data_IF_667642629906
#
_entry.id   IF_667642629906
#
_cell.length_a   1.000
_cell.length_b   1.000
_cell.length_c   1.000
_cell.angle_alpha   90.00
_cell.angle_beta   90.00
_cell.angle_gamma   90.00
#
_symmetry.space_group_name_H-M   'P 1'
#
loop_
_entity.id
_entity.type
_entity.pdbx_description
1 polymer ?
#
# COMPACT_ATOMS: atom_id res chain seq x y z
N UNK A 1 4.48 -12.18 -23.52
CA UNK A 1 3.86 -11.37 -24.59
C UNK A 1 2.88 -11.65 -25.08
N UNK A 2 1.66 -11.99 -24.30
CA UNK A 2 0.46 -12.00 -25.78
C UNK A 2 -0.38 -10.43 -25.41
N UNK A 3 0.08 -9.77 -26.58
CA UNK A 3 -1.02 -8.82 -26.82
C UNK A 3 -0.79 -8.34 -28.12
N UNK A 4 -1.68 -8.95 -29.39
CA UNK A 4 -2.28 -8.62 -30.35
C UNK A 4 -3.10 -8.48 -30.40
N UNK A 5 -4.11 -7.37 -30.54
CA UNK A 5 -5.29 -6.61 -30.88
C UNK A 5 -5.26 -7.54 -32.01
N UNK A 6 -6.15 -7.95 -32.56
CA UNK A 6 -6.44 -8.75 -33.26
C UNK A 6 -6.74 -7.57 -34.81
N UNK A 7 -6.09 -7.85 -36.28
CA UNK A 7 -6.42 -7.05 -37.04
C UNK A 7 -5.18 -5.05 -36.56
N UNK A 8 -4.61 -5.00 -36.13
CA UNK A 8 -3.45 -4.19 -35.63
C UNK A 8 -2.65 -4.31 -35.51
N UNK A 9 -1.13 -3.37 -36.01
CA UNK A 9 0.05 -3.58 -35.85
C UNK A 9 0.75 -3.44 -34.28
N UNK A 10 -0.10 -2.70 -33.68
CA UNK A 10 0.22 -2.57 -32.03
C UNK A 10 -1.21 -2.08 -31.05
N UNK A 11 -0.85 -1.99 -29.92
CA UNK A 11 -1.76 -1.89 -29.13
C UNK A 11 -1.94 -0.47 -29.13
N UNK A 12 -1.37 0.48 -29.68
CA UNK A 12 -1.91 1.62 -29.31
C UNK A 12 -2.47 2.09 -30.87
N UNK A 13 -2.29 1.31 -31.67
CA UNK A 13 -3.20 1.46 -32.92
C UNK A 13 -4.51 1.21 -32.94
N UNK A 14 -4.74 -0.03 -31.99
CA UNK A 14 -6.28 -0.56 -31.81
C UNK A 14 -6.46 0.37 -30.86
N UNK A 15 -6.03 1.14 -29.67
CA UNK A 15 -6.65 2.13 -28.86
C UNK A 15 -7.00 3.06 -29.54
N UNK A 16 -6.18 3.71 -30.73
CA UNK A 16 -6.92 4.68 -31.37
C UNK A 16 -7.98 4.75 -32.23
N UNK A 17 -8.07 3.11 -32.91
CA UNK A 17 -9.03 2.76 -33.42
C UNK A 17 -10.50 2.50 -32.84
N UNK A 18 -9.84 2.31 -31.43
CA UNK A 18 -11.17 2.17 -30.44
C UNK A 18 -12.08 3.64 -29.94
N UNK A 19 -10.96 4.51 -29.74
CA UNK A 19 -11.82 5.69 -29.19
C UNK A 19 -12.13 6.73 -30.83
N UNK A 20 -11.55 6.52 -31.34
CA UNK A 20 -12.07 6.59 -33.09
C UNK A 20 -13.98 6.17 -33.41
N UNK A 21 -13.92 5.04 -32.89
CA UNK A 21 -15.32 4.14 -32.80
C UNK A 21 -16.15 4.71 -31.71
N UNK A 22 -15.50 5.06 -30.80
CA UNK A 22 -16.52 5.58 -29.40
C UNK A 22 -16.97 6.98 -29.58
N UNK A 23 -15.99 7.84 -29.93
CA UNK A 23 -16.21 9.08 -30.65
C UNK A 23 -17.27 9.44 -31.73
N UNK A 24 -17.31 8.34 -32.52
CA UNK A 24 -18.73 8.00 -33.93
C UNK A 24 -19.55 7.51 -33.11
N UNK A 25 -19.66 7.07 -32.14
CA UNK A 25 -21.05 6.31 -31.25
C UNK A 25 -21.31 7.41 -30.12
N UNK A 26 -20.81 8.50 -30.25
CA UNK A 26 -21.49 9.97 -29.42
C UNK A 26 -20.73 9.89 -28.40
N UNK A 27 -19.64 8.88 -27.66
CA UNK A 27 -19.43 9.29 -26.90
C UNK A 27 -18.07 10.43 -26.51
N UNK A 28 -17.88 10.84 -25.52
CA UNK A 28 -17.08 12.64 -25.37
C UNK A 28 -15.91 12.07 -24.69
N UNK A 29 -15.94 11.28 -23.85
CA UNK A 29 -14.75 10.61 -22.56
C UNK A 29 -14.45 8.94 -22.42
N UNK A 30 -13.32 8.54 -22.58
CA UNK A 30 -13.16 7.25 -21.85
C UNK A 30 -11.94 7.53 -20.59
N UNK A 31 -12.81 6.32 -19.70
CA UNK A 31 -12.22 5.99 -18.64
C UNK A 31 -11.76 4.48 -19.12
N UNK A 32 -10.29 4.30 -18.79
CA UNK A 32 -9.90 2.64 -19.09
C UNK A 32 -9.03 2.64 -17.71
N UNK A 33 -9.61 1.60 -17.13
CA UNK A 33 -9.13 0.75 -15.57
C UNK A 33 -8.78 -0.53 -15.87
N UNK A 34 -7.25 -0.69 -15.27
CA UNK A 34 -6.46 -2.03 -15.52
C UNK A 34 -6.50 -2.06 -13.44
N UNK A 35 -7.14 -3.20 -13.25
CA UNK A 35 -7.16 -3.60 -12.16
C UNK A 35 -6.11 -5.31 -11.92
N UNK A 36 -5.43 -5.16 -11.08
CA UNK A 36 -4.42 -6.04 -10.63
C UNK A 36 -4.75 -6.08 -8.94
N UNK A 37 -4.95 -7.60 -8.56
CA UNK A 37 -5.22 -8.11 -7.20
C UNK A 37 -4.57 -9.25 -6.91
N UNK A 38 -4.05 -9.30 -5.67
CA UNK A 38 -3.29 -10.97 -5.47
C UNK A 38 -2.54 -10.59 -4.08
N UNK A 39 -1.28 -11.60 -4.26
CA UNK A 39 -0.63 -11.53 -3.11
C UNK A 39 0.42 -11.58 -3.65
N UNK A 40 1.71 -10.60 -3.79
CA UNK A 40 3.03 -10.39 -4.10
C UNK A 40 4.16 -10.04 -3.33
N UNK A 41 5.37 -10.52 -4.39
CA UNK A 41 6.98 -10.43 -3.36
C UNK A 41 6.72 -11.61 -2.31
N UNK A 42 7.98 -12.32 -1.99
CA UNK A 42 8.22 -13.59 -1.27
C UNK A 42 7.67 -13.23 0.20
N UNK A 43 7.56 -12.08 0.53
CA UNK A 43 6.81 -11.92 2.08
C UNK A 43 5.24 -12.00 1.69
N UNK A 44 4.98 -12.10 0.70
CA UNK A 44 3.21 -12.63 0.15
C UNK A 44 2.22 -11.20 0.95
N UNK A 45 2.84 -10.23 0.24
CA UNK A 45 1.77 -9.19 0.66
C UNK A 45 0.61 -8.86 -0.39
N UNK A 46 -0.30 -8.74 0.07
CA UNK A 46 -1.95 -8.66 -0.31
C UNK A 46 -2.22 -7.19 -1.08
N UNK A 47 -2.36 -7.04 -2.51
CA UNK A 47 -2.47 -5.83 -2.92
C UNK A 47 -3.33 -5.40 -4.06
N UNK A 48 -4.15 -4.51 -3.85
CA UNK A 48 -5.06 -4.03 -4.97
C UNK A 48 -4.95 -2.95 -5.86
N UNK A 49 -4.56 -2.79 -7.01
CA UNK A 49 -3.95 -1.87 -7.66
C UNK A 49 -4.92 -1.82 -9.11
N UNK A 50 -5.20 -0.22 -9.04
CA UNK A 50 -5.98 0.68 -10.40
C UNK A 50 -4.85 1.37 -11.02
N UNK A 51 -5.02 1.46 -12.56
CA UNK A 51 -4.23 2.04 -13.26
C UNK A 51 -5.44 2.78 -13.93
N UNK A 52 -5.43 3.89 -13.80
CA UNK A 52 -6.26 4.39 -14.78
C UNK A 52 -6.03 5.69 -15.69
N UNK A 53 -6.52 5.49 -16.39
CA UNK A 53 -6.77 6.76 -18.06
C UNK A 53 -7.78 7.51 -17.85
N UNK A 54 -8.34 8.60 -17.94
CA UNK A 54 -9.51 9.12 -18.50
C UNK A 54 -8.78 10.03 -20.14
N UNK A 55 -9.63 9.95 -20.96
CA UNK A 55 -8.94 10.68 -22.11
C UNK A 55 -10.24 10.94 -22.44
N UNK A 56 -10.36 12.10 -23.45
CA UNK A 56 -11.78 12.87 -24.00
C UNK A 56 -11.69 12.40 -25.45
N UNK A 57 -12.19 12.01 -26.29
CA UNK A 57 -12.82 11.22 -27.67
C UNK A 57 -13.34 12.48 -28.46
N UNK A 58 -12.98 12.18 -29.71
CA UNK A 58 -12.67 10.80 -30.53
C UNK A 58 -10.94 11.69 -30.58
N UNK A 59 -10.43 12.74 -30.18
CA UNK A 59 -8.98 12.64 -29.91
C UNK A 59 -7.81 12.02 -29.07
N UNK A 60 -8.47 11.10 -28.24
CA UNK A 60 -7.60 10.57 -27.37
C UNK A 60 -6.62 11.71 -26.53
N UNK A 61 -6.82 12.59 -26.62
CA UNK A 61 -6.14 13.49 -25.73
C UNK A 61 -6.51 13.07 -24.11
N UNK A 62 -5.65 12.77 -23.03
CA UNK A 62 -4.81 12.40 -22.01
C UNK A 62 -5.79 13.13 -21.25
N UNK A 63 -6.73 13.46 -20.40
CA UNK A 63 -7.40 14.33 -19.60
C UNK A 63 -6.80 14.10 -17.73
N UNK A 64 -6.67 12.97 -17.18
CA UNK A 64 -6.04 12.36 -16.03
C UNK A 64 -5.75 11.05 -15.97
N UNK A 65 -4.52 10.63 -15.30
CA UNK A 65 -3.90 9.76 -15.24
C UNK A 65 -3.47 9.07 -13.91
N UNK A 66 -3.47 8.31 -13.13
CA UNK A 66 -3.10 7.91 -11.74
C UNK A 66 -3.01 6.16 -11.33
N UNK A 67 -2.22 5.56 -10.56
CA UNK A 67 -2.56 4.75 -10.29
C UNK A 67 -2.38 4.44 -8.50
N UNK A 68 -3.87 4.28 -8.24
CA UNK A 68 -3.74 3.95 -7.02
C UNK A 68 -3.52 2.13 -6.39
N UNK A 69 -2.63 2.97 -5.39
CA UNK A 69 -2.64 1.26 -4.72
C UNK A 69 -3.07 1.40 -3.24
N UNK A 70 -3.68 0.15 -3.05
CA UNK A 70 -3.87 -0.10 -1.48
C UNK A 70 -3.03 -1.57 -1.38
N UNK A 71 -2.89 -2.25 0.12
CA UNK A 71 -2.01 -3.01 0.29
C UNK A 71 -3.41 -3.65 1.31
N UNK A 72 -3.40 -4.91 1.64
CA UNK A 72 -3.74 -5.24 2.97
C UNK A 72 -2.77 -5.31 3.70
N UNK A 73 -3.52 -5.22 5.38
CA UNK A 73 -3.01 -5.33 6.57
C UNK A 73 -2.34 -3.97 6.85
N UNK A 74 -1.75 -3.57 8.08
CA UNK A 74 -1.09 -2.20 8.53
C UNK A 74 0.18 -2.10 7.82
N UNK A 75 0.42 -1.01 7.84
CA UNK A 75 1.83 -0.48 7.19
C UNK A 75 2.94 -0.91 8.41
N UNK A 76 4.09 -1.27 8.11
CA UNK A 76 5.46 -1.67 8.86
C UNK A 76 6.48 -0.66 8.60
N UNK A 77 6.90 0.29 9.55
CA UNK A 77 8.27 0.91 9.06
C UNK A 77 9.20 0.06 8.64
N UNK A 78 9.21 -1.13 8.33
CA UNK A 78 10.39 -2.22 7.58
C UNK A 78 9.58 -1.99 5.95
N UNK A 79 8.64 -1.69 5.81
CA UNK A 79 8.02 -2.29 4.76
C UNK A 79 8.72 -1.01 3.51
N UNK A 80 9.01 -1.88 2.71
CA UNK A 80 9.95 -1.11 1.42
C UNK A 80 9.12 -0.18 0.92
N UNK A 81 9.17 0.98 0.53
CA UNK A 81 8.38 2.14 -0.42
C UNK A 81 8.95 1.50 -1.90
N UNK A 82 7.92 0.76 -2.18
CA UNK A 82 8.02 0.27 -3.52
C UNK A 82 6.50 -1.03 -4.06
N UNK A 83 6.52 -0.78 -5.67
CA UNK A 83 5.24 -1.39 -5.89
C UNK A 83 5.36 -2.64 -5.70
N UNK A 84 4.87 -3.60 -4.95
CA UNK A 84 5.38 -5.13 -4.72
C UNK A 84 5.56 -5.85 -6.20
N UNK A 85 4.39 -5.43 -7.34
CA UNK A 85 3.87 -6.47 -8.71
C UNK A 85 5.32 -5.92 -9.56
N UNK A 86 6.22 -5.25 -9.13
CA UNK A 86 7.22 -5.29 -9.87
C UNK A 86 7.93 -6.18 -9.86
N UNK A 87 8.26 -7.16 -8.53
CA UNK A 87 8.93 -7.70 -7.71
C UNK A 87 9.51 -9.31 -8.35
N UNK A 88 7.99 -9.56 -9.17
CA UNK A 88 8.20 -10.89 -9.45
C UNK A 88 8.57 -11.49 -10.84
N UNK A 89 9.53 -10.20 -11.72
CA UNK A 89 9.95 -10.65 -13.02
C UNK A 89 10.34 -12.43 -13.25
N UNK A 90 9.85 -13.17 -13.91
CA UNK A 90 10.46 -14.33 -13.93
C UNK A 90 11.60 -14.04 -13.86
N UNK A 91 12.56 -14.67 -13.50
CA UNK A 91 14.05 -15.31 -13.93
C UNK A 91 14.04 -16.47 -14.67
N UNK A 92 13.63 -17.07 -15.63
CA UNK A 92 13.92 -17.83 -16.48
C UNK A 92 14.68 -18.98 -16.66
N UNK A 93 16.36 -17.90 -16.04
CA UNK A 93 17.54 -18.60 -16.04
C UNK A 93 17.62 -19.14 -14.40
N UNK A 94 16.68 -18.59 -13.49
CA UNK A 94 17.13 -19.05 -12.40
C UNK A 94 15.38 -19.15 -11.64
N UNK A 95 14.67 -20.26 -12.23
CA UNK A 95 13.19 -20.49 -11.78
C UNK A 95 13.35 -21.18 -10.22
N UNK A 96 13.60 -20.22 -9.21
CA UNK A 96 13.41 -20.36 -8.57
C UNK A 96 12.34 -19.78 -7.49
N UNK A 97 11.32 -20.07 -7.11
CA UNK A 97 10.29 -19.27 -6.42
C UNK A 97 10.74 -19.35 -4.83
N UNK A 98 11.00 -18.22 -4.63
CA UNK A 98 11.56 -17.86 -3.44
C UNK A 98 10.26 -16.79 -2.65
N UNK A 99 10.29 -17.82 -1.39
CA UNK A 99 8.90 -17.42 -0.48
C UNK A 99 9.09 -17.43 0.71
N UNK A 100 9.43 -16.15 1.59
CA UNK A 100 9.23 -16.34 3.13
C UNK A 100 8.67 -17.55 3.66
N UNK A 101 9.15 -17.74 4.61
CA UNK A 101 8.29 -18.66 5.85
C UNK A 101 7.07 -17.71 6.05
N UNK A 102 5.80 -18.79 6.09
CA UNK A 102 4.31 -18.21 6.30
C UNK A 102 3.98 -17.34 5.48
N UNK A 103 4.43 -16.55 4.25
CA UNK A 103 4.11 -16.09 3.71
C UNK A 103 2.75 -16.18 3.09
N UNK A 104 2.17 -17.49 2.87
CA UNK A 104 1.07 -17.82 2.40
C UNK A 104 0.23 -18.10 3.83
N UNK A 105 0.90 -18.80 4.53
CA UNK A 105 0.01 -19.56 5.31
C UNK A 105 -0.85 -18.49 6.13
N UNK A 106 -0.15 -17.05 6.78
CA UNK A 106 -0.73 -15.71 7.04
C UNK A 106 -2.30 -15.55 6.67
N UNK A 107 -2.49 -15.77 5.29
CA UNK A 107 -3.44 -15.60 4.50
C UNK A 107 -4.97 -16.42 5.03
N UNK A 108 -4.18 -18.16 5.07
CA UNK A 108 -4.63 -18.89 4.92
C UNK A 108 -5.01 -19.89 6.24
N UNK A 109 -4.36 -19.71 7.14
CA UNK A 109 -4.42 -20.42 8.71
C UNK A 109 -5.59 -20.47 9.23
N UNK A 110 -6.65 -19.27 9.41
CA UNK A 110 -7.80 -19.10 9.17
C UNK A 110 -8.99 -19.87 9.15
N UNK A 111 -8.24 -20.64 7.55
CA UNK A 111 -9.56 -20.96 6.43
C UNK A 111 -9.79 -19.51 5.39
N UNK A 112 -9.27 -18.92 5.65
CA UNK A 112 -9.11 -17.68 4.58
C UNK A 112 -10.25 -16.47 4.70
N UNK A 113 -10.91 -16.22 6.37
CA UNK A 113 -11.23 -15.34 6.39
C UNK A 113 -10.86 -14.05 6.73
N UNK A 114 -9.15 -14.12 7.36
CA UNK A 114 -8.11 -12.48 6.80
C UNK A 114 -7.96 -12.69 5.47
N UNK A 115 -7.68 -13.78 4.53
CA UNK A 115 -7.64 -13.48 3.36
C UNK A 115 -8.89 -12.71 2.59
N UNK A 116 -9.74 -13.23 2.69
CA UNK A 116 -11.16 -12.11 2.33
C UNK A 116 -11.57 -10.87 2.83
N UNK A 117 -10.86 -11.06 3.87
CA UNK A 117 -11.71 -9.61 4.90
C UNK A 117 -10.54 -8.63 4.35
N UNK A 118 -9.14 -8.53 4.36
CA UNK A 118 -7.99 -7.82 3.99
C UNK A 118 -8.19 -7.58 2.39
N UNK A 119 -8.49 -8.64 1.47
CA UNK A 119 -9.10 -8.52 -0.12
C UNK A 119 -10.11 -7.12 -0.21
N UNK A 120 -11.21 -7.59 0.42
CA UNK A 120 -12.58 -6.95 0.65
C UNK A 120 -12.06 -4.86 0.48
N UNK A 121 -11.57 -5.11 1.87
CA UNK A 121 -11.31 -3.70 2.65
C UNK A 121 -9.95 -3.01 1.37
N UNK A 122 -8.82 -3.55 0.64
CA UNK A 122 -7.99 -3.56 -0.14
C UNK A 122 -8.80 -3.12 -1.48
N UNK A 123 -9.67 -3.73 -1.51
CA UNK A 123 -10.35 -3.63 -3.42
C UNK A 123 -11.37 -2.30 -2.83
N UNK A 124 -12.38 -2.54 -1.64
CA UNK A 124 -12.60 -0.61 -1.61
C UNK A 124 -11.89 0.40 -0.81
N UNK A 125 -10.68 0.14 -0.54
CA UNK A 125 -9.68 1.38 -0.03
C UNK A 125 -8.86 2.15 -1.57
N UNK A 126 -8.72 0.85 -2.60
CA UNK A 126 -8.42 1.15 -3.74
C UNK A 126 -9.69 1.57 -4.79
N UNK A 127 -10.77 1.58 -4.84
CA UNK A 127 -12.35 2.22 -5.69
C UNK A 127 -12.36 3.54 -5.03
N UNK A 128 -12.00 3.67 -3.54
CA UNK A 128 -12.62 5.26 -2.67
C UNK A 128 -11.52 5.86 -3.21
N UNK A 129 -10.01 5.47 -3.28
CA UNK A 129 -8.95 6.57 -3.53
C UNK A 129 -9.17 7.00 -5.25
N UNK A 130 -9.54 5.53 -5.95
CA UNK A 130 -10.12 6.31 -7.57
C UNK A 130 -11.12 7.49 -7.18
N UNK A 131 -12.08 7.58 -6.56
CA UNK A 131 -13.14 8.04 -7.05
C UNK A 131 -12.90 9.06 -6.32
N UNK A 132 -11.92 9.37 -5.23
CA UNK A 132 -11.20 10.53 -4.39
C UNK A 132 -9.87 11.12 -5.57
N UNK A 133 -9.48 10.72 -6.03
CA UNK A 133 -8.62 11.19 -7.22
C UNK A 133 -9.04 11.68 -8.81
N UNK A 134 -10.17 11.39 -8.73
CA UNK A 134 -11.42 11.71 -9.96
C UNK A 134 -11.88 12.72 -9.06
N UNK A 135 -11.76 13.25 -8.29
CA UNK A 135 -13.00 14.57 -7.36
C UNK A 135 -14.40 13.94 -7.16
N UNK A 136 -14.81 12.76 -7.35
CA UNK A 136 -15.94 12.07 -6.98
C UNK A 136 -16.40 11.79 -5.77
N UNK A 137 -15.57 11.79 -5.08
CA UNK A 137 -15.78 11.54 -3.64
C UNK A 137 -14.76 11.97 -2.90
N UNK A 138 -15.00 12.36 -1.40
CA UNK A 138 -13.94 12.62 -0.72
C UNK A 138 -13.99 11.35 0.70
N UNK A 139 -13.67 10.42 0.96
CA UNK A 139 -13.76 9.66 2.11
C UNK A 139 -12.53 9.81 2.99
N UNK A 140 -12.74 9.41 4.04
CA UNK A 140 -11.61 8.60 4.72
C UNK A 140 -10.80 7.60 4.50
N UNK A 141 -11.10 6.62 3.76
CA UNK A 141 -10.11 5.41 3.08
C UNK A 141 -9.65 6.03 2.09
N UNK A 142 -10.55 6.74 1.02
CA UNK A 142 -9.76 7.19 -0.16
C UNK A 142 -8.64 8.15 0.14
N UNK A 143 -8.57 9.30 0.84
CA UNK A 143 -7.51 10.07 1.11
C UNK A 143 -6.50 8.95 2.19
N UNK A 144 -6.95 8.22 3.04
CA UNK A 144 -5.99 7.26 3.26
C UNK A 144 -4.87 6.68 2.42
N UNK A 145 -5.83 6.58 0.92
CA UNK A 145 -5.60 5.29 0.06
C UNK A 145 -4.40 6.37 -0.56
N UNK A 146 -4.93 7.66 -1.10
CA UNK A 146 -3.75 8.78 -1.56
C UNK A 146 -3.02 9.46 -0.70
N UNK A 147 -3.23 9.13 0.51
CA UNK A 147 -1.91 9.84 1.63
C UNK A 147 -0.41 8.38 1.15
N UNK A 148 -1.05 7.31 1.84
CA UNK A 148 -0.23 5.75 1.49
C UNK A 148 0.70 6.33 -0.05
N UNK A 149 -0.38 6.10 -0.62
CA UNK A 149 0.13 6.40 -2.28
C UNK A 149 1.39 7.46 -2.69
N UNK A 150 1.46 8.59 -2.28
CA UNK A 150 2.17 9.91 -2.09
C UNK A 150 3.39 9.47 -1.55
N UNK A 151 3.09 8.95 -0.15
CA UNK A 151 4.03 8.55 0.74
C UNK A 151 5.34 7.32 0.02
N UNK A 152 4.81 6.35 -0.72
CA UNK A 152 5.31 5.72 -2.10
C UNK A 152 6.04 6.05 -2.88
N UNK A 153 5.67 7.37 -3.57
CA UNK A 153 6.34 8.10 -4.04
C UNK A 153 7.28 9.02 -3.38
N UNK A 154 7.38 9.40 -2.67
CA UNK A 154 8.43 10.05 -1.72
C UNK A 154 7.85 11.34 -1.49
N UNK A 155 6.47 11.73 -1.64
CA UNK A 155 6.07 12.98 -1.60
C UNK A 155 5.41 12.97 -0.07
N UNK A 156 6.57 13.07 0.98
CA UNK A 156 5.93 13.13 2.24
C UNK A 156 5.17 14.17 2.43
N UNK A 157 5.50 15.55 2.28
CA UNK A 157 4.27 16.59 2.58
C UNK A 157 2.76 16.75 2.22
N UNK A 158 2.49 15.88 0.80
CA UNK A 158 1.38 15.82 0.22
C UNK A 158 0.81 14.54 1.46
N UNK A 159 1.94 13.39 1.31
CA UNK A 159 1.39 12.73 2.24
C UNK A 159 0.49 13.00 3.41
N UNK A 160 1.26 13.95 4.17
CA UNK A 160 0.94 14.52 5.17
C UNK A 160 -0.55 14.98 5.51
N UNK A 161 -0.42 15.81 4.21
CA UNK A 161 -1.63 16.75 3.94
C UNK A 161 -2.87 16.02 4.23
N UNK A 162 -2.95 14.53 3.01
CA UNK A 162 -3.98 13.60 2.96
C UNK A 162 -4.38 12.71 3.81
N UNK A 163 -3.32 12.47 4.82
CA UNK A 163 -3.59 11.98 6.36
C UNK A 163 -3.63 12.61 7.51
N UNK A 164 -3.84 14.37 7.31
CA UNK A 164 -4.74 14.93 8.29
C UNK A 164 -5.87 15.03 7.91
N UNK A 165 -6.06 15.72 6.45
CA UNK A 165 -7.58 15.47 6.18
C UNK A 165 -8.10 14.25 6.65
N UNK A 166 -7.64 12.86 6.43
CA UNK A 166 -8.22 11.85 6.35
C UNK A 166 -8.47 11.52 8.31
N UNK A 167 -7.59 11.86 8.91
CA UNK A 167 -7.72 12.11 10.62
C UNK A 167 -9.00 13.20 11.05
N UNK A 168 -8.79 14.09 10.56
CA UNK A 168 -9.91 14.59 10.61
C UNK A 168 -11.52 14.48 10.49
N UNK A 169 -11.89 13.35 9.29
CA UNK A 169 -12.91 13.09 8.78
C UNK A 169 -13.11 11.95 10.31
N UNK A 170 -12.11 11.45 10.61
CA UNK A 170 -12.67 9.96 11.32
C UNK A 170 -11.23 10.08 12.06
N UNK A 171 -11.39 10.93 13.56
CA UNK A 171 -10.35 11.45 14.44
C UNK A 171 -9.91 9.40 14.91
N UNK A 172 -10.78 8.49 15.30
CA UNK A 172 -10.88 7.11 15.72
C UNK A 172 -10.02 6.26 15.07
N UNK A 173 -9.58 6.58 13.98
CA UNK A 173 -8.82 5.08 13.22
C UNK A 173 -7.35 5.25 13.31
N UNK A 174 -7.00 3.84 14.16
CA UNK A 174 -5.63 3.78 14.39
C UNK A 174 -4.41 3.78 13.00
N UNK A 175 -4.72 2.99 12.10
CA UNK A 175 -4.62 2.62 11.06
C UNK A 175 -4.14 4.22 10.34
N UNK A 176 -4.89 5.28 10.39
CA UNK A 176 -4.41 6.41 9.98
C UNK A 176 -3.48 6.80 10.85
N UNK A 177 -3.27 6.83 12.05
CA UNK A 177 -2.00 7.45 12.46
C UNK A 177 -0.75 6.50 12.60
N UNK A 178 -1.57 5.27 12.17
CA UNK A 178 0.05 4.61 12.19
C UNK A 178 0.58 4.50 10.51
N UNK A 179 -0.23 5.08 9.46
CA UNK A 179 0.48 5.68 8.41
C UNK A 179 1.12 7.16 8.61
N UNK A 180 0.19 8.00 9.22
CA UNK A 180 1.51 8.85 9.64
C UNK A 180 2.20 9.19 10.32
N UNK A 181 2.29 8.09 11.18
CA UNK A 181 3.65 7.94 12.05
C UNK A 181 4.88 7.27 11.32
N UNK A 182 4.52 6.59 10.21
CA UNK A 182 5.36 5.91 9.47
C UNK A 182 5.64 6.90 8.00
N UNK A 183 4.75 7.57 7.51
CA UNK A 183 5.22 8.81 6.86
C UNK A 183 6.43 9.83 7.19
N UNK A 184 5.99 10.07 8.62
CA UNK A 184 7.02 11.03 9.48
C UNK A 184 8.45 10.63 9.49
N UNK A 185 8.46 8.63 9.89
CA UNK A 185 9.89 8.51 9.68
C UNK A 185 10.48 8.26 8.58
N UNK A 186 10.03 8.04 7.39
CA UNK A 186 10.20 7.98 5.97
C UNK A 186 10.91 9.37 5.74
N UNK A 187 10.11 10.60 6.12
CA UNK A 187 10.41 11.95 6.39
C UNK A 187 11.62 12.55 6.77
N UNK A 188 12.45 11.27 7.72
CA UNK A 188 13.78 11.75 8.45
C UNK A 188 12.87 12.08 9.99
N UNK A 189 11.79 12.03 10.04
CA UNK A 189 11.17 12.83 11.83
C UNK A 189 10.95 11.99 12.50
N UNK A 190 11.79 10.87 12.57
CA UNK A 190 11.52 10.13 13.82
C UNK A 190 10.80 10.05 14.94
N UNK A 191 12.10 11.16 15.84
CA UNK A 191 11.36 11.05 16.73
C UNK A 191 9.78 11.96 17.05
N UNK A 192 9.43 12.43 15.80
CA UNK A 192 7.88 12.75 15.99
C UNK A 192 6.83 11.75 15.78
N UNK A 193 7.70 10.86 14.93
CA UNK A 193 6.89 9.38 14.60
C UNK A 193 6.63 8.82 15.44
N UNK A 194 7.59 8.28 16.92
CA UNK A 194 7.73 7.83 17.91
C UNK A 194 6.30 8.37 18.88
N UNK A 195 6.42 9.53 18.78
CA UNK A 195 5.62 10.52 19.66
C UNK A 195 4.07 9.85 19.38
N UNK A 196 3.97 10.54 17.82
CA UNK A 196 2.35 10.00 17.20
C UNK A 196 1.96 8.17 17.23
N UNK A 197 3.40 7.43 16.78
CA UNK A 197 2.87 6.25 17.35
C UNK A 197 2.36 5.98 19.66
N UNK A 198 3.10 6.38 19.85
CA UNK A 198 3.12 6.81 21.56
C UNK A 198 1.43 6.93 21.48
N UNK A 199 0.91 8.02 20.94
CA UNK A 199 -0.85 8.60 21.19
C UNK A 199 -1.54 7.83 20.13
N UNK A 200 -1.07 6.95 19.76
CA UNK A 200 -1.78 5.56 18.72
C UNK A 200 -1.88 4.75 20.01
N UNK A 201 -1.17 4.55 20.27
CA UNK A 201 -0.76 3.42 21.53
C UNK A 201 -1.60 3.66 22.73
N UNK A 202 -1.73 5.01 23.26
CA UNK A 202 -2.33 5.34 24.45
C UNK A 202 -4.10 5.05 24.13
N UNK A 203 -4.39 4.97 22.99
CA UNK A 203 -5.70 4.68 22.39
C UNK A 203 -6.32 3.28 21.96
N UNK A 204 -5.05 2.80 21.51
CA UNK A 204 -5.03 1.21 20.75
C UNK A 204 -4.09 0.85 21.15
N UNK A 205 -4.13 0.35 22.78
CA UNK A 205 -2.97 -0.64 23.06
C UNK A 205 -2.59 -2.07 22.50
N UNK A 206 -3.48 -2.67 21.46
CA UNK A 206 -3.02 -4.01 21.41
C UNK A 206 -3.04 -3.64 19.84
N UNK A 207 -2.92 -2.47 19.45
CA UNK A 207 -2.64 -1.99 17.92
C UNK A 207 -0.98 -2.71 17.32
N UNK A 208 -1.06 -3.52 17.21
CA UNK A 208 0.55 -4.93 16.89
C UNK A 208 1.56 -4.00 15.88
N UNK A 209 0.77 -3.16 14.90
CA UNK A 209 1.96 -2.63 14.05
C UNK A 209 2.31 -1.36 14.96
N UNK A 210 2.12 -0.74 15.66
CA UNK A 210 2.64 0.31 16.56
C UNK A 210 3.39 -0.07 17.26
N UNK A 211 3.72 -1.17 18.27
CA UNK A 211 4.54 -1.71 18.43
C UNK A 211 5.63 -2.42 17.65
N UNK A 212 5.19 -2.82 16.05
CA UNK A 212 6.36 -3.28 15.41
C UNK A 212 6.96 -2.33 15.31
N UNK A 213 6.58 -1.29 14.85
CA UNK A 213 6.88 0.52 14.22
C UNK A 213 7.92 0.98 15.16
N UNK A 214 7.78 1.34 16.43
CA UNK A 214 8.40 1.58 17.62
C UNK A 214 9.39 0.50 18.20
N UNK A 215 9.39 -0.77 17.80
CA UNK A 215 10.51 -1.61 18.34
C UNK A 215 11.99 -1.39 17.11
N UNK A 216 11.10 -1.35 15.66
CA UNK A 216 12.04 -0.71 14.70
C UNK A 216 12.49 0.37 14.80
N UNK A 217 12.01 1.86 14.87
CA UNK A 217 12.59 2.72 15.25
C UNK A 217 13.71 2.53 16.52
N UNK A 218 13.31 2.33 17.62
CA UNK A 218 14.21 2.56 18.57
C UNK A 218 15.39 1.33 18.67
N UNK A 219 15.20 0.37 17.60
CA UNK A 219 16.42 -0.67 17.52
C UNK A 219 17.16 -0.16 16.28
N UNK A 220 16.89 0.91 15.27
CA UNK A 220 17.90 1.62 14.27
C UNK A 220 18.80 2.48 14.78
N UNK A 221 18.17 3.29 15.65
CA UNK A 221 19.02 4.67 16.66
C UNK A 221 19.86 4.51 17.43
N UNK A 222 19.97 2.50 18.02
CA UNK A 222 20.50 2.00 19.21
C UNK A 222 20.58 3.04 20.24
N UNK A 223 19.60 3.66 20.69
CA UNK A 223 18.96 4.68 21.50
C UNK A 223 18.64 4.01 22.86
N UNK A 224 17.61 2.88 22.04
CA UNK A 224 16.83 2.31 23.76
C UNK A 224 16.51 0.39 23.23
N UNK A 225 17.23 -0.39 23.38
CA UNK A 225 17.03 -1.71 23.06
C UNK A 225 16.40 -2.25 24.04
N UNK A 226 16.29 -1.92 24.89
CA UNK A 226 15.74 -2.60 26.02
C UNK A 226 14.19 -2.44 25.76
N UNK A 227 13.81 -1.11 25.76
CA UNK A 227 12.38 -1.02 25.27
C UNK A 227 11.72 -1.21 23.94
N UNK A 228 13.10 -1.64 23.06
CA UNK A 228 12.24 -2.21 21.46
C UNK A 228 12.47 -3.75 21.80
N UNK A 229 12.65 -4.37 22.68
CA UNK A 229 12.71 -5.34 22.91
C UNK A 229 10.93 -5.65 23.34
N UNK A 230 10.90 -5.06 23.86
CA UNK A 230 9.29 -5.27 24.91
C UNK A 230 8.62 -4.41 23.86
N UNK A 231 8.72 -3.82 22.68
CA UNK A 231 7.69 -3.44 22.25
C UNK A 231 7.83 -4.71 20.65
N UNK A 232 8.81 -5.15 20.57
CA UNK A 232 8.71 -6.28 19.43
C UNK A 232 8.22 -7.22 20.11
N UNK A 233 8.22 -7.76 21.52
CA UNK A 233 7.36 -8.98 22.01
C UNK A 233 6.10 -8.95 21.80
N UNK A 234 5.88 -7.75 22.37
CA UNK A 234 4.56 -7.27 22.25
C UNK A 234 3.40 -7.50 21.16
N UNK A 235 4.23 -7.19 19.60
CA UNK A 235 3.99 -6.84 18.29
C UNK A 235 4.06 -8.33 17.98
N UNK A 236 4.50 -9.64 18.26
CA UNK A 236 4.60 -10.98 17.96
C UNK A 236 3.44 -11.11 18.85
N UNK A 237 3.39 -11.12 20.27
CA UNK A 237 2.14 -11.41 20.60
C UNK A 237 0.56 -11.56 20.14
N UNK A 238 0.84 -10.28 19.34
CA UNK A 238 -0.13 -9.62 18.34
C UNK A 238 -0.57 -10.07 17.42
N UNK A 239 0.15 -11.49 16.99
CA UNK A 239 0.07 -11.95 15.58
C UNK A 239 1.05 -11.11 13.99
N UNK A 240 1.86 -9.82 14.53
CA UNK A 240 2.70 -9.71 13.58
C UNK A 240 3.58 -11.02 13.93
N UNK A 241 3.93 -11.56 12.12
CA UNK A 241 5.22 -11.94 12.03
C UNK A 241 6.63 -11.49 12.40
N UNK A 242 7.05 -12.80 12.39
CA UNK A 242 8.67 -12.20 13.10
C UNK A 242 9.98 -11.74 11.58
N UNK A 243 10.11 -10.90 11.87
CA UNK A 243 11.21 -10.04 11.69
C UNK A 243 12.52 -10.57 11.61
N UNK A 244 13.19 -11.24 10.62
CA UNK A 244 14.43 -11.40 10.90
C UNK A 244 15.69 -10.37 11.20
N UNK A 245 15.60 -9.63 10.73
CA UNK A 245 16.86 -8.58 10.61
C UNK A 245 16.14 -8.09 12.29
N UNK A 246 15.15 -7.86 12.51
CA UNK A 246 15.06 -6.70 13.58
C UNK A 246 15.20 -8.01 14.72
N UNK A 247 15.03 -8.96 14.95
CA UNK A 247 14.75 -10.22 15.72
C UNK A 247 16.63 -9.91 15.87
N UNK A 248 17.42 -10.56 14.79
CA UNK A 248 18.77 -10.37 15.02
C UNK A 248 19.49 -9.32 15.90
N UNK A 249 18.97 -7.72 15.28
CA UNK A 249 19.34 -6.42 15.60
C UNK A 249 19.31 -6.28 17.36
N UNK A 250 17.88 -6.72 17.65
CA UNK A 250 17.85 -6.58 19.04
C UNK A 250 18.37 -8.21 20.60
N UNK A 251 18.85 -8.93 19.29
CA UNK A 251 19.94 -10.07 20.57
C UNK A 251 21.36 -10.02 20.59
N UNK A 252 21.73 -8.73 19.34
CA UNK A 252 23.20 -8.84 19.28
C UNK A 252 23.49 -8.22 21.11
N UNK A 253 24.98 -8.22 21.35
CA UNK A 253 25.07 -8.01 22.45
C UNK A 253 25.38 -6.13 22.03
N UNK A 254 25.35 -5.41 22.62
CA UNK A 254 26.14 -3.79 22.29
C UNK A 254 27.46 -3.77 21.98
#
# INVERSE_FOLDING_TARGET
PMGTAAGYNSAREAAKARWAGLGRAGYDQVLDLTLTHGIFGPEGVLVTRAVGELRALPSGKLLWRDTITAHGGPVLACDRLSDPTNQLTPNITSPRLTIMPNAVRQWTEDGGVRLKTEFEQSAERTVEGLLNALGFAETPDGLLALGWNAMQRGQHDKAHELLQRAQAMDPGRPDILNVMAVNLAHNEQVEEAVSVTGELLKMQPEYGAAHFNLAWWLAKGKKNLDEAKDHYAKALALGLPEHRFLRKRLQSPE
#
